data_IF_194807454251
#
_entry.id   IF_194807454251
#
_cell.length_a   1.000
_cell.length_b   1.000
_cell.length_c   1.000
_cell.angle_alpha   90.00
_cell.angle_beta   90.00
_cell.angle_gamma   90.00
#
_symmetry.space_group_name_H-M   'P 1'
#
loop_
_entity.id
_entity.type
_entity.pdbx_description
1 polymer ?
#
# COMPACT_ATOMS: atom_id res chain seq x y z
N UNK A 1 -16.81 -20.68 -0.50
CA UNK A 1 -16.14 -20.24 -1.28
C UNK A 1 -14.59 -20.71 -2.01
N UNK A 2 -14.53 -21.15 -3.07
CA UNK A 2 -12.51 -21.52 -3.18
C UNK A 2 -12.29 -20.53 -4.30
N UNK A 3 -10.87 -20.02 -3.34
CA UNK A 3 -10.33 -18.92 -4.36
C UNK A 3 -9.33 -19.60 -5.40
N UNK A 4 -9.55 -18.82 -6.37
CA UNK A 4 -8.50 -19.39 -7.73
C UNK A 4 -7.20 -18.15 -7.71
N UNK A 5 -6.08 -18.92 -6.76
CA UNK A 5 -5.21 -18.66 -7.49
C UNK A 5 -4.67 -17.78 -8.59
N UNK A 6 -3.68 -16.83 -8.49
CA UNK A 6 -3.03 -16.66 -9.59
C UNK A 6 -1.85 -17.15 -9.74
N UNK A 7 -0.68 -17.44 -10.65
CA UNK A 7 0.28 -18.76 -10.58
C UNK A 7 1.14 -17.63 -9.58
N UNK A 8 1.60 -17.13 -9.42
CA UNK A 8 2.73 -16.13 -8.40
C UNK A 8 2.01 -16.40 -6.76
N UNK A 9 0.48 -16.69 -7.15
CA UNK A 9 -0.10 -16.51 -5.35
C UNK A 9 -0.21 -18.03 -5.19
N UNK A 10 -0.04 -18.78 -5.71
CA UNK A 10 -0.14 -20.33 -5.52
C UNK A 10 1.14 -20.87 -4.99
N UNK A 11 2.46 -20.35 -6.25
CA UNK A 11 4.12 -20.13 -5.68
C UNK A 11 4.27 -19.40 -4.21
N UNK A 12 3.52 -18.65 -3.50
CA UNK A 12 3.95 -17.68 -2.73
C UNK A 12 3.53 -18.76 -1.64
N UNK A 13 1.82 -19.23 -1.45
CA UNK A 13 1.30 -20.39 -0.84
C UNK A 13 1.72 -21.36 -0.47
N UNK A 14 2.86 -22.31 -1.33
CA UNK A 14 3.36 -23.83 -1.34
C UNK A 14 4.63 -22.51 -0.71
N UNK A 15 5.35 -21.64 -1.19
CA UNK A 15 6.40 -21.61 -0.33
C UNK A 15 6.10 -21.30 1.51
N UNK A 16 5.05 -21.12 1.54
CA UNK A 16 5.11 -20.26 3.24
C UNK A 16 4.56 -22.29 3.94
N UNK A 17 3.67 -22.94 2.85
CA UNK A 17 3.59 -24.36 3.03
C UNK A 17 5.30 -24.94 3.76
N UNK A 18 6.13 -25.09 2.68
CA UNK A 18 7.24 -25.27 3.02
C UNK A 18 8.27 -24.94 3.74
N UNK A 19 8.08 -23.65 4.45
CA UNK A 19 9.05 -23.03 5.57
C UNK A 19 7.85 -22.46 6.98
N UNK A 20 8.48 -22.76 7.61
CA UNK A 20 7.85 -21.81 8.75
C UNK A 20 8.05 -20.38 8.78
N UNK A 21 9.26 -19.85 8.28
CA UNK A 21 9.56 -18.58 8.89
C UNK A 21 10.06 -18.14 7.41
N UNK A 22 9.45 -17.09 6.59
CA UNK A 22 10.18 -16.33 5.35
C UNK A 22 9.36 -14.76 5.07
N UNK A 23 10.75 -14.21 4.25
CA UNK A 23 9.98 -13.22 3.15
C UNK A 23 9.24 -13.36 1.65
N UNK A 24 7.74 -13.07 1.73
CA UNK A 24 7.31 -13.30 0.55
C UNK A 24 7.52 -11.39 0.01
N UNK A 25 8.14 -11.40 -0.92
CA UNK A 25 8.47 -10.61 -1.80
C UNK A 25 7.62 -10.42 -3.19
N UNK A 26 6.47 -9.53 -3.07
CA UNK A 26 5.50 -8.94 -3.82
C UNK A 26 4.62 -7.81 -4.55
N UNK A 27 5.04 -7.30 -5.23
CA UNK A 27 5.22 -5.90 -5.70
C UNK A 27 3.70 -5.50 -5.99
N UNK A 28 3.07 -4.10 -5.88
CA UNK A 28 2.01 -3.50 -5.27
C UNK A 28 0.97 -3.79 -6.24
N UNK A 29 -0.37 -4.49 -5.92
CA UNK A 29 -0.87 -5.18 -6.65
C UNK A 29 -1.23 -6.48 -7.37
N UNK A 30 -0.09 -7.08 -6.82
CA UNK A 30 0.06 -8.67 -6.51
C UNK A 30 -0.68 -9.46 -5.96
N UNK A 31 -1.33 -9.06 -4.96
CA UNK A 31 -2.69 -10.17 -4.29
C UNK A 31 -1.60 -10.38 -3.02
N UNK A 32 -0.54 -9.85 -2.06
CA UNK A 32 -0.80 -10.19 -1.31
C UNK A 32 -1.46 -10.78 -0.06
N UNK A 33 -2.64 -10.07 0.11
CA UNK A 33 -3.61 -10.33 0.98
C UNK A 33 -4.28 -11.62 0.93
N UNK A 34 -4.43 -11.94 -0.11
CA UNK A 34 -5.38 -13.29 -0.61
C UNK A 34 -3.90 -14.42 -0.75
N UNK A 35 -2.82 -14.28 -0.28
CA UNK A 35 -1.73 -15.29 -0.23
C UNK A 35 -1.89 -15.56 1.48
N UNK A 36 -1.88 -14.52 2.01
CA UNK A 36 -2.36 -15.01 3.12
C UNK A 36 -3.76 -15.22 4.18
N UNK A 37 -4.59 -14.91 3.52
CA UNK A 37 -6.13 -15.40 3.52
C UNK A 37 -6.60 -16.99 3.03
N UNK A 38 -5.47 -17.23 1.60
CA UNK A 38 -5.44 -18.77 1.65
C UNK A 38 -4.64 -19.59 2.59
N UNK A 39 -3.49 -19.16 3.13
CA UNK A 39 -2.69 -19.91 3.77
C UNK A 39 -3.80 -20.31 5.40
N UNK A 40 -4.55 -19.19 5.40
CA UNK A 40 -5.26 -19.53 7.00
C UNK A 40 -6.22 -20.71 6.59
N UNK A 41 -7.19 -20.16 4.94
CA UNK A 41 -8.19 -21.39 5.32
C UNK A 41 -7.64 -22.50 4.84
N UNK A 42 -6.76 -22.91 4.05
CA UNK A 42 -5.81 -24.34 4.35
C UNK A 42 -5.70 -24.82 5.77
N UNK A 43 -5.03 -23.79 6.60
CA UNK A 43 -5.14 -23.97 7.98
C UNK A 43 -6.26 -24.61 8.67
N UNK A 44 -7.04 -23.90 8.50
CA UNK A 44 -8.23 -24.03 9.21
C UNK A 44 -9.23 -25.39 8.60
N UNK A 45 -8.56 -25.68 7.58
CA UNK A 45 -9.48 -26.89 6.95
C UNK A 45 -8.68 -28.16 7.61
N UNK A 46 -7.69 -28.19 7.16
CA UNK A 46 -6.71 -29.26 7.63
C UNK A 46 -5.96 -29.67 9.23
N UNK A 47 -6.53 -28.42 10.34
CA UNK A 47 -6.09 -28.50 11.72
C UNK A 47 -7.98 -28.39 12.09
N UNK A 48 -8.06 -29.64 12.53
CA UNK A 48 -9.52 -29.56 13.90
C UNK A 48 -9.19 -28.46 15.00
N UNK A 49 -8.23 -28.06 15.35
CA UNK A 49 -8.01 -27.93 16.79
C UNK A 49 -7.91 -26.26 16.63
N UNK A 50 -8.08 -25.39 17.64
CA UNK A 50 -8.35 -23.70 17.41
C UNK A 50 -7.16 -23.40 17.09
N UNK A 51 -7.01 -22.67 16.50
CA UNK A 51 -5.60 -22.16 15.99
C UNK A 51 -5.62 -20.18 16.28
N UNK A 52 -4.58 -19.72 16.49
CA UNK A 52 -4.50 -18.22 16.72
C UNK A 52 -3.79 -17.94 15.58
N UNK A 53 -4.47 -16.99 14.97
CA UNK A 53 -3.37 -16.15 13.54
C UNK A 53 -3.23 -14.45 14.13
N UNK A 54 -2.15 -14.02 14.03
CA UNK A 54 -2.28 -12.63 13.72
C UNK A 54 -2.09 -12.29 12.76
N UNK A 55 -2.55 -10.82 12.28
CA UNK A 55 -2.34 -9.97 11.26
C UNK A 55 -1.83 -8.96 11.71
N UNK A 56 -1.09 -8.22 10.86
CA UNK A 56 -0.16 -7.28 11.46
C UNK A 56 0.07 -6.27 10.33
N UNK A 57 -0.68 -4.93 10.71
CA UNK A 57 -1.16 -3.81 9.28
C UNK A 57 0.03 -2.53 10.03
N UNK A 58 0.24 -1.93 9.20
CA UNK A 58 0.72 -0.58 9.27
C UNK A 58 0.14 0.37 10.06
N UNK A 59 -1.50 0.01 9.73
CA UNK A 59 -2.21 1.70 9.93
C UNK A 59 -3.25 0.53 10.41
N UNK A 60 -4.85 1.30 11.08
CA UNK A 60 -5.76 0.88 11.82
C UNK A 60 -6.58 0.69 10.65
N UNK A 61 -6.44 1.69 9.45
CA UNK A 61 -7.58 1.53 8.71
C UNK A 61 -7.44 0.05 7.77
N UNK A 62 -6.09 -0.08 7.63
CA UNK A 62 -5.48 -1.05 7.01
C UNK A 62 -5.58 -2.35 7.47
N UNK A 63 -5.94 -2.43 8.88
CA UNK A 63 -6.63 -3.73 9.95
C UNK A 63 -7.86 -3.81 9.63
N UNK A 64 -8.72 -2.75 9.54
CA UNK A 64 -9.79 -2.86 9.28
C UNK A 64 -10.03 -3.65 7.52
N UNK A 65 -9.51 -2.91 6.64
CA UNK A 65 -9.55 -3.55 5.59
C UNK A 65 -9.42 -4.76 5.47
N UNK A 66 -8.16 -5.31 6.08
CA UNK A 66 -7.54 -6.58 5.69
C UNK A 66 -8.90 -7.76 6.45
N UNK A 67 -9.40 -7.39 7.80
CA UNK A 67 -10.32 -7.99 8.23
C UNK A 67 -11.22 -8.02 7.54
N UNK A 68 -11.77 -7.38 6.23
CA UNK A 68 -13.20 -6.97 5.83
C UNK A 68 -12.81 -7.85 4.62
N UNK A 69 -11.44 -7.87 4.03
CA UNK A 69 -10.65 -8.76 2.85
C UNK A 69 -10.99 -10.54 3.75
N UNK A 70 -10.38 -10.66 4.48
CA UNK A 70 -10.22 -11.72 4.99
C UNK A 70 -12.01 -12.15 5.57
N UNK A 71 -12.74 -11.70 6.34
CA UNK A 71 -14.34 -12.41 6.26
C UNK A 71 -15.35 -12.21 5.11
N UNK A 72 -14.92 -11.87 3.59
CA UNK A 72 -15.21 -12.05 2.71
C UNK A 72 -15.52 -13.83 2.04
N UNK A 73 -14.24 -13.98 2.52
CA UNK A 73 -13.86 -15.18 1.66
C UNK A 73 -13.28 -16.48 2.83
N UNK A 74 -12.92 -16.34 3.83
CA UNK A 74 -13.21 -17.38 5.12
C UNK A 74 -14.65 -17.95 5.72
N UNK A 75 -14.96 -19.07 5.77
CA UNK A 75 -15.89 -19.28 6.67
C UNK A 75 -15.85 -18.93 7.72
N UNK A 76 -16.26 -18.28 8.59
CA UNK A 76 -16.62 -17.49 9.93
C UNK A 76 -17.53 -18.40 11.05
N UNK A 77 -17.68 -19.73 10.58
CA UNK A 77 -18.28 -20.45 11.73
C UNK A 77 -16.99 -20.98 12.59
N UNK A 78 -17.06 -20.82 13.71
CA UNK A 78 -16.13 -21.49 14.59
C UNK A 78 -14.63 -20.45 14.30
N UNK A 79 -14.94 -19.26 13.75
CA UNK A 79 -13.41 -18.27 14.00
C UNK A 79 -13.75 -16.81 14.64
N UNK A 80 -13.07 -16.96 15.60
CA UNK A 80 -13.86 -15.50 16.29
C UNK A 80 -12.71 -14.50 15.71
N UNK A 81 -12.82 -13.28 15.91
CA UNK A 81 -12.56 -11.90 15.29
C UNK A 81 -12.19 -10.70 16.60
N UNK A 82 -10.74 -10.15 16.37
CA UNK A 82 -10.56 -9.81 17.33
C UNK A 82 -9.76 -8.36 17.04
N UNK A 83 -10.17 -7.01 17.00
CA UNK A 83 -9.08 -6.09 16.92
C UNK A 83 -8.14 -5.68 18.14
N UNK A 84 -7.14 -5.48 17.90
CA UNK A 84 -5.92 -4.92 18.68
C UNK A 84 -5.32 -3.37 18.81
N UNK A 85 -5.99 -2.54 18.40
CA UNK A 85 -5.88 -1.16 18.27
C UNK A 85 -6.65 0.19 19.19
N UNK A 86 -6.36 1.21 19.21
CA UNK A 86 -7.38 2.40 19.68
C UNK A 86 -8.36 2.60 18.72
N UNK A 87 -8.77 2.42 17.70
CA UNK A 87 -9.46 2.69 16.43
C UNK A 87 -10.57 2.14 17.03
N UNK A 88 -11.92 2.96 16.16
CA UNK A 88 -13.66 1.99 16.02
C UNK A 88 -13.39 1.04 15.45
N UNK A 89 -14.37 0.05 15.83
CA UNK A 89 -14.64 -1.47 14.84
C UNK A 89 -15.76 -1.84 15.23
N UNK A 90 -16.16 -2.59 14.04
CA UNK A 90 -17.26 -3.30 14.71
C UNK A 90 -17.29 -4.51 15.38
N UNK A 91 -15.61 -4.51 15.27
CA UNK A 91 -15.25 -6.41 16.05
C UNK A 91 -14.96 -6.41 17.28
N UNK A 92 -14.94 -6.83 18.29
CA UNK A 92 -14.42 -6.82 19.80
C UNK A 92 -13.06 -6.48 19.38
N UNK A 93 -13.19 -5.58 20.03
CA UNK A 93 -11.53 -4.53 20.14
C UNK A 93 -11.27 -4.40 21.52
N UNK A 94 -9.84 -4.57 21.92
CA UNK A 94 -8.98 -4.00 22.89
C UNK A 94 -7.70 -4.18 23.29
N UNK A 95 -6.93 -2.92 23.79
CA UNK A 95 -5.39 -3.29 23.86
C UNK A 95 -4.97 -3.71 25.16
N UNK A 96 -6.05 -4.09 25.85
CA UNK A 96 -5.66 -4.35 27.29
C UNK A 96 -5.29 -5.76 27.26
N UNK A 97 -4.16 -6.21 28.00
CA UNK A 97 -3.41 -7.71 27.53
C UNK A 97 -4.24 -9.03 28.37
N UNK A 98 -4.89 -8.21 29.45
CA UNK A 98 -5.93 -9.51 29.73
C UNK A 98 -6.77 -10.23 29.00
N UNK A 99 -8.11 -8.53 28.55
CA UNK A 99 -8.64 -9.31 27.62
C UNK A 99 -8.11 -10.07 26.30
N UNK A 100 -7.23 -9.44 26.03
CA UNK A 100 -6.76 -9.96 25.01
C UNK A 100 -6.19 -11.78 25.30
N UNK A 101 -5.53 -11.75 26.11
CA UNK A 101 -5.64 -13.24 26.64
C UNK A 101 -7.08 -14.13 26.85
N UNK A 102 -7.83 -13.55 27.62
CA UNK A 102 -9.11 -14.11 27.84
C UNK A 102 -9.95 -14.17 26.19
N UNK A 103 -9.61 -13.58 25.35
CA UNK A 103 -10.50 -13.56 24.16
C UNK A 103 -9.83 -15.12 23.21
N UNK A 104 -8.57 -15.43 23.21
CA UNK A 104 -7.72 -16.27 22.54
C UNK A 104 -7.79 -17.58 23.23
N UNK A 105 -7.53 -17.25 24.79
CA UNK A 105 -8.03 -18.84 25.53
C UNK A 105 -9.46 -18.96 25.40
N UNK A 106 -10.46 -18.42 25.27
CA UNK A 106 -11.67 -18.42 25.57
C UNK A 106 -12.20 -19.38 23.85
N UNK A 107 -11.29 -18.81 22.50
CA UNK A 107 -11.74 -19.50 21.33
C UNK A 107 -11.06 -20.81 21.65
N UNK A 108 -10.06 -20.75 22.15
CA UNK A 108 -9.04 -22.36 21.61
C UNK A 108 -9.59 -23.37 23.18
N UNK A 109 -10.11 -22.92 24.02
CA UNK A 109 -10.52 -24.08 24.74
C UNK A 109 -11.95 -24.47 24.24
N UNK A 110 -12.57 -23.60 23.48
CA UNK A 110 -13.72 -24.26 22.54
C UNK A 110 -13.70 -24.64 20.96
N UNK A 111 -12.46 -25.39 21.38
CA UNK A 111 -12.17 -25.40 19.99
C UNK A 111 -11.79 -24.81 18.78
N UNK A 112 -12.45 -23.61 18.96
CA UNK A 112 -12.28 -22.30 18.03
C UNK A 112 -11.30 -21.84 17.43
N UNK A 113 -10.70 -21.21 16.44
CA UNK A 113 -9.99 -20.75 15.65
C UNK A 113 -10.13 -18.69 16.03
N UNK A 114 -8.97 -18.19 16.28
CA UNK A 114 -9.44 -16.89 16.36
C UNK A 114 -8.06 -15.74 15.28
N UNK A 115 -8.63 -14.89 14.91
CA UNK A 115 -8.02 -14.14 14.19
C UNK A 115 -7.79 -12.87 14.83
N UNK A 116 -6.41 -12.07 15.03
CA UNK A 116 -6.25 -10.68 15.94
C UNK A 116 -5.53 -10.17 14.69
N UNK A 117 -6.43 -9.35 14.22
CA UNK A 117 -5.96 -7.39 13.51
C UNK A 117 -5.26 -6.90 14.04
N UNK A 118 -4.30 -6.77 14.40
CA UNK A 118 -3.20 -5.36 15.20
C UNK A 118 -2.57 -4.69 14.15
N UNK A 119 -1.92 -3.35 15.04
CA UNK A 119 -1.30 -2.77 13.74
C UNK A 119 0.31 -2.84 14.77
N UNK A 120 1.17 -2.31 13.69
CA UNK A 120 2.80 -2.33 14.57
C UNK A 120 2.66 -1.30 15.84
N UNK A 121 1.99 -0.37 16.14
CA UNK A 121 1.79 0.55 17.29
C UNK A 121 1.45 -0.65 18.50
N UNK A 122 0.76 -1.32 17.88
CA UNK A 122 -0.56 -2.10 19.08
C UNK A 122 -0.02 -3.53 18.97
N UNK A 123 1.30 -4.44 18.38
CA UNK A 123 1.85 -5.51 18.33
C UNK A 123 1.74 -5.42 19.81
N UNK A 124 2.80 -4.73 20.13
CA UNK A 124 3.59 -5.08 21.60
C UNK A 124 2.45 -5.48 22.91
N UNK A 125 1.54 -4.88 22.74
CA UNK A 125 0.10 -5.56 23.83
C UNK A 125 -0.31 -6.87 23.33
N UNK A 126 -0.47 -7.57 22.33
CA UNK A 126 -0.31 -8.52 22.16
C UNK A 126 0.46 -9.74 22.68
N UNK A 127 1.69 -9.21 22.65
CA UNK A 127 3.00 -9.96 23.05
C UNK A 127 2.84 -10.19 24.43
N UNK A 128 2.56 -8.34 24.94
CA UNK A 128 2.24 -8.29 26.72
C UNK A 128 0.88 -9.43 27.23
N UNK A 129 0.20 -9.68 26.42
CA UNK A 129 -1.05 -10.68 26.45
C UNK A 129 -0.42 -12.08 27.01
N UNK A 130 0.61 -12.54 26.21
CA UNK A 130 1.25 -13.96 26.44
C UNK A 130 0.34 -15.15 26.05
N UNK A 131 0.05 -15.00 24.98
CA UNK A 131 -1.07 -16.05 23.83
C UNK A 131 -0.09 -16.98 23.05
N UNK A 132 -0.76 -18.09 23.03
CA UNK A 132 0.21 -18.84 22.04
C UNK A 132 -0.17 -18.75 20.53
N UNK A 133 0.86 -18.13 19.75
CA UNK A 133 0.49 -17.65 18.86
C UNK A 133 0.74 -18.77 17.32
N UNK A 134 -0.26 -19.31 16.44
CA UNK A 134 0.03 -20.62 15.46
C UNK A 134 0.82 -19.88 14.32
N UNK A 135 0.34 -18.85 13.76
CA UNK A 135 0.80 -18.22 12.45
C UNK A 135 0.85 -16.21 12.50
N UNK A 136 1.60 -16.12 12.34
CA UNK A 136 1.41 -14.35 12.32
C UNK A 136 2.39 -13.64 11.11
N UNK A 137 1.32 -12.94 10.57
CA UNK A 137 1.86 -12.48 8.84
C UNK A 137 1.90 -10.82 9.49
N UNK A 138 2.98 -10.48 8.57
CA UNK A 138 3.41 -8.78 8.97
C UNK A 138 3.08 -8.90 7.68
N UNK A 139 2.07 -7.38 7.18
CA UNK A 139 1.55 -6.91 6.00
C UNK A 139 2.98 -5.90 6.24
N UNK A 140 3.42 -4.64 4.94
CA UNK A 140 3.95 -3.74 4.51
C UNK A 140 5.34 -4.16 5.84
N UNK A 141 5.88 -4.91 5.62
CA UNK A 141 6.82 -5.81 6.63
C UNK A 141 8.61 -4.39 6.72
N UNK A 142 8.32 -3.85 6.21
CA UNK A 142 9.37 -2.63 5.73
C UNK A 142 9.33 -2.22 7.18
N UNK A 143 8.00 -2.14 7.44
CA UNK A 143 7.85 -1.20 8.76
C UNK A 143 8.57 -1.76 10.24
N UNK A 144 8.36 -3.26 9.95
CA UNK A 144 8.74 -4.02 11.53
C UNK A 144 9.98 -3.59 11.70
N UNK A 145 11.24 -2.88 10.86
CA UNK A 145 12.29 -2.64 11.48
C UNK A 145 12.92 -0.99 12.25
N UNK A 146 11.34 -0.23 12.43
CA UNK A 146 11.96 0.96 12.97
C UNK A 146 11.46 0.46 14.37
N UNK A 147 12.37 1.11 15.26
CA UNK A 147 13.13 1.05 16.56
C UNK A 147 11.62 0.41 17.66
N UNK A 148 10.64 1.30 17.50
CA UNK A 148 9.45 0.86 18.28
C UNK A 148 8.78 -0.36 18.38
N UNK A 149 9.21 -0.88 16.79
CA UNK A 149 7.78 -1.75 16.38
C UNK A 149 9.05 -3.38 15.89
N UNK A 150 10.34 -3.51 16.17
CA UNK A 150 11.53 -4.26 15.97
C UNK A 150 11.05 -5.26 17.29
N UNK A 151 11.15 -4.79 18.52
CA UNK A 151 11.36 -5.72 19.77
C UNK A 151 9.67 -6.81 19.47
N UNK A 152 8.47 -6.20 19.60
CA UNK A 152 7.51 -7.46 19.28
C UNK A 152 7.43 -7.90 18.14
N UNK A 153 8.16 -7.85 16.93
CA UNK A 153 8.24 -8.50 15.80
C UNK A 153 9.48 -9.24 15.87
N UNK A 154 10.52 -9.29 16.93
CA UNK A 154 11.64 -10.11 16.90
C UNK A 154 11.03 -11.13 17.78
N UNK A 155 10.01 -10.65 18.94
CA UNK A 155 9.63 -11.72 19.93
C UNK A 155 8.79 -12.73 18.89
N UNK A 156 7.86 -11.94 18.11
CA UNK A 156 6.82 -13.51 17.40
C UNK A 156 7.46 -13.97 16.62
N UNK A 157 8.81 -13.76 15.60
CA UNK A 157 9.95 -14.21 15.08
C UNK A 157 10.16 -15.91 15.41
N UNK A 158 10.44 -15.19 16.95
CA UNK A 158 11.04 -16.41 17.71
C UNK A 158 10.01 -17.74 18.23
N UNK A 159 8.79 -16.77 18.57
CA UNK A 159 7.52 -17.39 19.68
C UNK A 159 6.57 -17.83 18.68
N UNK A 160 6.34 -17.69 17.71
CA UNK A 160 5.03 -17.89 16.97
C UNK A 160 5.39 -19.56 15.81
N UNK A 161 4.66 -20.24 15.89
CA UNK A 161 5.02 -21.95 14.79
C UNK A 161 5.88 -21.28 13.19
N UNK A 162 4.64 -20.62 13.20
CA UNK A 162 4.76 -20.17 11.52
C UNK A 162 4.62 -18.45 11.20
N UNK A 163 5.58 -17.76 10.94
CA UNK A 163 6.15 -16.15 10.86
C UNK A 163 6.92 -15.75 9.45
N UNK A 164 5.43 -14.76 9.05
CA UNK A 164 6.11 -14.51 7.53
C UNK A 164 5.45 -13.11 7.11
N UNK A 165 6.84 -12.30 6.81
CA UNK A 165 6.77 -11.02 6.52
C UNK A 165 6.49 -10.94 5.33
N UNK A 166 5.40 -9.79 4.40
CA UNK A 166 4.71 -9.98 3.28
C UNK A 166 5.62 -8.01 3.02
N UNK A 167 5.93 -7.98 1.54
CA UNK A 167 6.26 -6.45 1.44
C UNK A 167 6.79 -6.49 -0.25
N UNK A 168 6.54 -5.19 -0.82
CA UNK A 168 6.99 -4.86 -2.37
C UNK A 168 8.41 -4.47 -2.17
N UNK A 169 8.80 -3.94 -0.94
CA UNK A 169 9.78 -3.18 -0.65
C UNK A 169 10.58 -3.22 0.46
N UNK A 170 11.60 -4.35 0.42
CA UNK A 170 12.49 -5.02 1.67
C UNK A 170 13.33 -3.79 2.17
N UNK A 171 13.23 -3.46 3.74
CA UNK A 171 14.37 -2.32 3.94
C UNK A 171 15.28 -3.25 4.80
N UNK A 172 16.34 -3.38 4.15
CA UNK A 172 17.52 -4.19 4.76
C UNK A 172 18.63 -2.26 5.41
N UNK A 173 19.73 -3.34 6.57
CA UNK A 173 20.10 -2.25 7.23
C UNK A 173 22.02 -2.57 6.73
N UNK A 174 22.61 -1.92 6.72
CA UNK A 174 24.27 -2.36 6.83
C UNK A 174 24.89 -2.19 8.16
N UNK A 175 24.51 -1.49 8.80
CA UNK A 175 24.69 -1.18 10.20
C UNK A 175 24.42 -2.17 11.63
N UNK A 176 25.21 -3.14 12.46
CA UNK A 176 25.37 -3.87 13.14
C UNK A 176 24.08 -3.32 14.12
N UNK A 177 24.09 -2.32 14.52
CA UNK A 177 23.06 -1.44 15.75
C UNK A 177 21.45 -1.65 15.40
N UNK A 178 21.20 -1.79 14.12
CA UNK A 178 20.26 -1.22 13.42
C UNK A 178 19.24 -2.79 12.65
N UNK A 179 18.29 -3.09 12.96
CA UNK A 179 17.31 -3.89 12.24
C UNK A 179 17.28 -3.64 10.81
N UNK A 180 17.20 -4.51 10.16
CA UNK A 180 17.17 -4.84 8.89
C UNK A 180 16.61 -6.17 8.32
N UNK A 181 15.68 -6.30 7.12
CA UNK A 181 15.21 -7.70 6.94
C UNK A 181 15.95 -8.53 6.24
N UNK A 182 17.35 -7.56 5.87
CA UNK A 182 18.51 -8.82 5.59
C UNK A 182 18.89 -9.34 6.98
N UNK A 183 18.38 -9.28 7.96
CA UNK A 183 18.77 -10.50 9.32
C UNK A 183 18.06 -11.65 9.30
N UNK A 184 18.83 -12.75 8.45
CA UNK A 184 17.98 -14.09 8.38
C UNK A 184 17.23 -14.84 9.72
N UNK A 185 17.86 -14.37 10.97
CA UNK A 185 17.40 -14.78 12.62
C UNK A 185 16.10 -14.24 12.78
N UNK A 186 15.95 -13.27 12.49
CA UNK A 186 14.36 -12.44 12.52
C UNK A 186 13.33 -13.06 11.52
N UNK A 187 13.84 -12.45 10.03
CA UNK A 187 12.97 -12.47 9.20
C UNK A 187 13.20 -13.19 8.07
N UNK A 188 13.95 -14.78 8.77
CA UNK A 188 13.93 -16.05 7.76
C UNK A 188 14.69 -15.17 6.06
N UNK A 189 14.43 -16.71 5.32
CA UNK A 189 14.92 -16.38 3.76
C UNK A 189 13.96 -15.70 3.18
N UNK A 190 14.20 -14.96 1.86
CA UNK A 190 13.18 -14.69 0.62
C UNK A 190 12.85 -16.25 0.43
N UNK A 191 11.34 -16.65 0.42
CA UNK A 191 10.92 -17.72 0.43
C UNK A 191 10.01 -17.80 -1.44
N UNK A 192 9.50 -16.76 -1.59
CA UNK A 192 9.18 -16.28 -2.58
C UNK A 192 9.47 -14.20 -2.71
N UNK A 193 9.88 -14.42 -4.34
CA UNK A 193 9.78 -13.18 -5.00
C UNK A 193 8.86 -13.02 -6.18
N UNK A 194 8.00 -12.49 -6.55
CA UNK A 194 7.22 -12.13 -7.95
C UNK A 194 7.97 -10.74 -8.80
N UNK A 195 8.59 -11.11 -9.82
CA UNK A 195 8.43 -9.90 -10.43
C UNK A 195 7.61 -9.52 -11.13
N UNK A 196 7.98 -7.53 -11.29
CA UNK A 196 6.42 -6.89 -11.36
C UNK A 196 6.41 -7.46 -13.31
N UNK A 197 8.04 -7.53 -14.17
CA UNK A 197 7.58 -8.02 -15.39
C UNK A 197 6.48 -9.14 -15.38
N UNK A 198 6.57 -10.35 -14.89
CA UNK A 198 5.26 -11.84 -14.63
C UNK A 198 4.08 -11.01 -14.42
N UNK A 199 3.76 -10.39 -13.33
CA UNK A 199 2.59 -9.83 -13.23
C UNK A 199 2.11 -8.82 -14.22
N UNK A 200 3.06 -7.88 -15.22
CA UNK A 200 2.53 -7.40 -16.30
C UNK A 200 2.11 -7.96 -17.47
N UNK A 201 3.04 -9.00 -17.69
CA UNK A 201 2.76 -10.31 -18.66
C UNK A 201 1.85 -10.87 -18.57
N UNK A 202 1.36 -11.50 -17.08
CA UNK A 202 0.17 -11.88 -16.69
C UNK A 202 -1.65 -11.43 -16.75
N UNK A 203 -1.13 -9.60 -17.29
CA UNK A 203 -2.60 -9.24 -17.13
C UNK A 203 -2.84 -8.99 -15.61
N UNK A 204 -2.14 -8.60 -14.82
CA UNK A 204 -2.11 -8.32 -13.36
C UNK A 204 -1.95 -7.16 -13.11
N UNK A 205 -1.27 -6.17 -13.52
CA UNK A 205 -1.15 -4.72 -13.47
C UNK A 205 -0.43 -4.03 -14.69
N UNK A 206 -0.24 -2.99 -14.60
CA UNK A 206 0.12 -2.20 -16.33
C UNK A 206 1.58 -1.72 -15.46
N UNK A 207 2.32 -1.48 -16.99
CA UNK A 207 3.75 -0.75 -16.58
C UNK A 207 3.64 0.48 -16.25
N UNK A 208 4.21 1.46 -15.58
CA UNK A 208 4.74 3.11 -15.24
C UNK A 208 5.37 3.11 -16.50
N UNK A 209 4.60 4.84 -17.12
CA UNK A 209 5.30 5.30 -17.73
C UNK A 209 6.01 6.95 -17.51
N UNK A 210 7.26 6.68 -17.68
CA UNK A 210 8.00 7.77 -17.11
C UNK A 210 8.07 9.41 -17.92
N UNK A 211 7.53 10.39 -17.35
CA UNK A 211 7.65 11.32 -18.08
C UNK A 211 7.84 12.41 -17.49
N UNK A 212 9.19 12.74 -17.59
CA UNK A 212 9.53 14.24 -17.16
C UNK A 212 9.33 15.87 -17.83
N UNK A 213 8.53 16.18 -17.40
CA UNK A 213 8.33 17.60 -17.99
C UNK A 213 9.32 18.46 -17.42
N UNK A 214 10.29 19.12 -18.54
CA UNK A 214 11.26 20.33 -18.59
C UNK A 214 10.34 21.80 -18.67
N UNK A 215 10.98 22.28 -17.30
CA UNK A 215 10.05 23.64 -17.08
C UNK A 215 10.92 24.73 -17.26
N UNK A 216 10.24 26.09 -17.38
CA UNK A 216 11.10 27.37 -17.37
C UNK A 216 12.07 27.27 -16.24
N UNK A 217 13.36 28.08 -15.97
CA UNK A 217 13.72 27.86 -15.09
C UNK A 217 13.05 28.70 -13.99
N UNK A 218 13.05 28.46 -12.55
CA UNK A 218 12.61 28.83 -11.38
C UNK A 218 12.67 29.98 -10.71
N UNK A 219 13.51 30.89 -11.24
CA UNK A 219 14.21 32.48 -11.09
C UNK A 219 13.12 33.23 -12.07
N UNK A 220 12.25 32.79 -12.83
CA UNK A 220 11.34 33.37 -13.28
C UNK A 220 10.19 33.64 -13.24
N UNK A 221 10.15 32.94 -11.72
CA UNK A 221 8.48 33.03 -11.17
C UNK A 221 9.42 32.82 -8.99
N UNK A 222 9.10 34.27 -8.30
CA UNK A 222 9.51 34.34 -7.72
C UNK A 222 8.37 33.90 -6.47
N UNK A 223 6.93 33.77 -6.72
CA UNK A 223 6.12 33.57 -6.48
C UNK A 223 5.94 31.83 -6.28
N UNK A 224 6.22 31.03 -5.33
CA UNK A 224 6.29 29.68 -5.27
C UNK A 224 5.20 29.44 -5.32
N UNK A 225 4.22 29.44 -4.90
CA UNK A 225 2.87 29.16 -5.27
C UNK A 225 2.17 28.85 -6.42
N UNK A 226 2.39 30.27 -7.16
CA UNK A 226 2.03 31.25 -8.61
C UNK A 226 2.89 29.81 -9.49
N UNK A 227 3.68 29.59 -9.37
CA UNK A 227 5.19 28.96 -9.85
C UNK A 227 4.61 27.22 -9.83
N UNK A 228 3.94 26.98 -8.33
CA UNK A 228 3.64 25.51 -8.38
C UNK A 228 2.55 24.95 -9.04
N UNK A 229 1.87 25.90 -9.32
CA UNK A 229 0.40 25.89 -9.51
C UNK A 229 0.72 26.04 -11.32
N UNK A 230 1.53 26.75 -11.90
CA UNK A 230 1.22 27.03 -13.64
C UNK A 230 1.97 25.30 -13.78
N UNK A 231 3.03 25.38 -13.34
CA UNK A 231 3.82 23.65 -13.51
C UNK A 231 3.31 22.93 -13.48
N UNK A 232 2.12 22.16 -12.11
CA UNK A 232 0.94 21.30 -12.31
C UNK A 232 0.45 21.47 -13.43
N UNK A 233 -0.16 22.54 -13.67
CA UNK A 233 -1.27 23.08 -14.37
C UNK A 233 -0.49 22.44 -15.69
N UNK A 234 0.43 22.95 -16.32
CA UNK A 234 1.24 22.71 -17.58
C UNK A 234 1.15 20.75 -17.78
N UNK A 235 1.70 20.67 -16.54
CA UNK A 235 1.95 18.65 -16.52
C UNK A 235 0.62 18.04 -16.29
N UNK A 236 -0.61 18.68 -16.10
CA UNK A 236 -1.90 17.82 -15.93
C UNK A 236 -2.10 18.00 -17.84
N UNK A 237 -1.83 19.22 -18.12
CA UNK A 237 -2.25 19.52 -19.90
C UNK A 237 -1.63 18.97 -20.55
N UNK A 238 -0.16 18.52 -20.65
CA UNK A 238 0.60 18.10 -21.54
C UNK A 238 0.22 16.15 -21.39
N UNK A 239 0.11 15.94 -20.28
CA UNK A 239 0.30 14.44 -20.50
C UNK A 239 -1.67 13.90 -20.23
N UNK A 240 -2.49 14.45 -20.56
CA UNK A 240 -3.76 14.05 -20.53
C UNK A 240 -3.91 13.47 -18.79
N UNK A 241 -3.74 13.93 -17.81
CA UNK A 241 -3.40 13.33 -16.52
C UNK A 241 -5.20 13.62 -15.72
N UNK A 242 -6.27 12.76 -16.24
CA UNK A 242 -7.46 13.00 -15.57
C UNK A 242 -7.81 13.14 -14.03
N UNK A 243 -7.40 11.62 -13.60
CA UNK A 243 -7.39 11.16 -12.68
C UNK A 243 -5.65 11.40 -12.00
N UNK A 244 -4.92 12.27 -11.29
CA UNK A 244 -4.27 12.30 -10.82
C UNK A 244 -3.90 12.61 -9.13
N UNK A 245 -3.00 11.80 -8.58
CA UNK A 245 -2.16 12.26 -7.39
C UNK A 245 -1.09 12.84 -7.31
N UNK A 246 -1.06 13.55 -6.66
CA UNK A 246 0.17 14.76 -6.85
C UNK A 246 0.51 15.23 -5.36
N UNK A 247 1.85 14.53 -5.37
CA UNK A 247 2.82 14.20 -3.57
C UNK A 247 3.23 15.20 -3.78
N UNK A 248 2.66 16.71 -2.74
CA UNK A 248 3.15 17.93 -2.36
C UNK A 248 4.68 17.59 -1.46
N UNK A 249 5.62 19.03 -1.48
CA UNK A 249 6.33 18.44 -1.09
C UNK A 249 6.36 18.75 1.01
N UNK A 250 5.38 19.49 1.37
CA UNK A 250 4.50 19.68 2.61
C UNK A 250 3.23 20.08 2.77
N UNK A 251 2.60 20.09 3.89
CA UNK A 251 1.20 20.13 4.11
C UNK A 251 1.21 21.92 3.95
N UNK A 252 2.18 22.51 4.41
CA UNK A 252 2.29 24.06 4.02
C UNK A 252 2.31 24.17 2.80
N UNK A 253 2.84 23.98 1.75
CA UNK A 253 2.90 23.86 0.50
C UNK A 253 1.21 23.55 -0.59
N UNK A 254 0.49 22.63 0.24
CA UNK A 254 -0.52 22.16 -0.31
C UNK A 254 -1.81 23.39 0.26
N UNK A 255 -1.66 23.79 1.01
CA UNK A 255 -2.78 25.21 2.06
C UNK A 255 -2.05 26.07 0.91
N UNK A 256 -0.62 26.71 0.65
CA UNK A 256 -0.55 27.67 0.06
C UNK A 256 -0.60 27.85 -1.56
N UNK A 257 -0.32 26.50 -2.21
CA UNK A 257 -1.42 26.39 -3.84
C UNK A 257 -2.45 26.36 -4.07
N UNK A 258 -3.50 26.15 -2.34
CA UNK A 258 -4.81 26.53 -2.75
C UNK A 258 -5.10 27.57 -2.04
N UNK A 259 -5.07 28.16 -1.27
CA UNK A 259 -5.08 29.75 -0.91
C UNK A 259 -4.44 30.91 -1.39
N UNK A 260 -3.16 30.64 -2.13
CA UNK A 260 -2.36 31.58 -2.63
C UNK A 260 -1.84 31.73 -4.24
N UNK A 261 -1.92 31.07 -4.67
CA UNK A 261 -2.31 30.61 -6.65
C UNK A 261 -3.52 30.70 -6.95
N UNK A 262 -3.40 30.69 -8.48
CA UNK A 262 -4.86 30.26 -9.04
C UNK A 262 -5.26 28.70 -9.45
N UNK A 263 -4.40 27.76 -9.05
CA UNK A 263 -4.14 26.67 -9.30
C UNK A 263 -5.76 25.90 -8.71
N UNK A 264 -6.93 26.18 -8.02
CA UNK A 264 -8.51 25.52 -8.00
C UNK A 264 -8.96 26.32 -8.93
N UNK A 265 -8.44 27.98 -9.53
CA UNK A 265 -9.61 27.86 -10.80
C UNK A 265 -8.76 27.83 -12.48
N UNK A 266 -8.05 27.30 -12.03
CA UNK A 266 -7.19 26.37 -13.55
C UNK A 266 -7.92 25.13 -13.69
N UNK A 267 -7.95 24.76 -11.98
CA UNK A 267 -8.68 23.12 -12.23
C UNK A 267 -10.38 23.35 -12.67
N UNK A 268 -10.66 24.20 -12.23
CA UNK A 268 -12.41 24.40 -12.06
C UNK A 268 -12.65 24.56 -13.93
N UNK A 269 -11.54 26.04 -14.78
CA UNK A 269 -11.82 26.36 -16.18
C UNK A 269 -11.50 24.89 -17.14
N UNK A 270 -11.02 23.27 -16.16
CA UNK A 270 -10.75 22.45 -16.99
C UNK A 270 -11.53 21.43 -16.60
N UNK A 271 -12.78 21.43 -15.50
CA UNK A 271 -13.43 20.27 -15.58
C UNK A 271 -13.04 19.75 -14.55
N UNK A 272 -11.53 20.24 -13.39
CA UNK A 272 -11.44 19.37 -12.47
C UNK A 272 -11.68 19.73 -10.95
N UNK A 273 -12.33 18.46 -10.22
CA UNK A 273 -12.61 19.05 -9.16
C UNK A 273 -10.98 18.32 -8.31
N UNK A 274 -10.86 18.64 -7.00
CA UNK A 274 -9.83 18.47 -6.30
C UNK A 274 -10.19 18.14 -4.64
N UNK A 275 -8.88 17.83 -4.34
CA UNK A 275 -9.47 17.24 -2.90
C UNK A 275 -7.93 17.41 -2.02
N UNK A 276 -8.05 17.29 -0.72
CA UNK A 276 -6.73 17.26 -0.45
C UNK A 276 -6.89 16.61 1.72
N UNK A 277 -5.92 15.95 2.42
CA UNK A 277 -6.39 16.19 4.10
C UNK A 277 -4.90 16.25 3.97
N UNK A 278 -5.06 16.92 4.93
CA UNK A 278 -4.14 17.09 5.85
C UNK A 278 -4.29 17.14 7.49
N UNK A 279 -3.43 17.12 8.46
CA UNK A 279 -3.43 17.13 10.20
C UNK A 279 -4.03 18.68 10.65
N UNK A 280 -4.04 19.65 9.94
CA UNK A 280 -4.12 21.18 10.11
C UNK A 280 -5.89 21.02 9.37
N UNK A 281 -5.59 20.82 8.45
CA UNK A 281 -7.12 21.58 8.08
C UNK A 281 -8.48 19.94 7.82
N UNK A 282 -8.12 19.01 8.15
CA UNK A 282 -8.90 17.85 8.16
C UNK A 282 -8.93 17.75 5.97
N UNK A 283 -10.36 17.02 5.87
CA UNK A 283 -10.38 16.49 5.32
C UNK A 283 -11.21 17.49 4.16
N UNK A 284 -10.87 18.18 2.66
CA UNK A 284 -11.55 18.79 2.12
C UNK A 284 -11.80 18.14 0.78
N UNK A 285 -13.31 18.82 0.12
CA UNK A 285 -13.51 18.53 -1.57
C UNK A 285 -14.07 19.35 -1.51
N UNK A 286 -13.50 20.19 -3.11
CA UNK A 286 -13.68 21.46 -3.68
C UNK A 286 -14.09 22.86 -2.70
N UNK A 287 -13.30 22.99 -1.40
CA UNK A 287 -13.31 24.00 -0.49
C UNK A 287 -13.86 23.64 0.39
N UNK A 288 -15.09 22.49 0.53
CA UNK A 288 -15.74 22.30 1.39
C UNK A 288 -15.04 21.15 2.74
N UNK A 289 -15.35 21.31 4.18
CA UNK A 289 -14.69 20.38 4.83
C UNK A 289 -15.85 19.42 5.13
N UNK A 290 -15.30 18.17 4.92
CA UNK A 290 -15.81 16.66 5.10
C UNK A 290 -15.86 15.82 6.06
N UNK A 291 -15.86 15.19 6.59
CA UNK A 291 -15.22 13.91 7.61
C UNK A 291 -14.23 13.34 6.79
N UNK A 292 -13.82 12.05 7.48
CA UNK A 292 -12.92 11.33 6.68
C UNK A 292 -13.26 10.21 5.92
N UNK A 293 -14.72 9.86 6.13
CA UNK A 293 -15.43 8.72 5.62
C UNK A 293 -15.52 8.81 4.50
N UNK A 294 -16.44 10.48 4.86
CA UNK A 294 -17.11 10.84 3.42
C UNK A 294 -16.05 11.34 2.20
N UNK A 295 -14.36 11.66 2.84
CA UNK A 295 -13.76 12.02 1.83
C UNK A 295 -13.21 10.11 1.02
N UNK A 296 -12.74 9.56 1.97
CA UNK A 296 -12.88 8.26 0.83
C UNK A 296 -13.23 7.61 0.04
N UNK A 297 -15.08 8.08 0.65
CA UNK A 297 -15.84 7.20 -0.42
C UNK A 297 -16.43 8.35 -1.36
N UNK A 298 -16.47 9.76 -1.41
CA UNK A 298 -15.79 10.19 -2.90
C UNK A 298 -15.06 9.94 -3.20
N UNK A 299 -13.44 9.53 -2.78
CA UNK A 299 -12.71 9.55 -3.41
C UNK A 299 -12.69 8.24 -4.04
N UNK A 300 -13.34 7.10 -3.87
CA UNK A 300 -13.88 6.00 -4.53
C UNK A 300 -14.77 5.55 -5.22
N UNK A 301 -15.82 6.86 -5.29
CA UNK A 301 -16.98 7.12 -5.99
C UNK A 301 -16.43 7.82 -7.46
N UNK A 302 -15.34 8.77 -7.50
CA UNK A 302 -14.49 9.78 -8.31
C UNK A 302 -13.39 8.62 -9.46
N UNK A 303 -13.11 7.84 -8.48
CA UNK A 303 -12.26 6.92 -9.42
C UNK A 303 -12.68 5.95 -9.99
N UNK A 304 -14.34 5.69 -9.72
CA UNK A 304 -14.97 4.24 -10.68
C UNK A 304 -15.69 5.36 -11.82
N UNK A 305 -15.74 6.78 -11.84
CA UNK A 305 -16.39 7.36 -12.81
C UNK A 305 -15.63 8.08 -13.78
N UNK A 306 -15.95 7.04 -15.28
CA UNK A 306 -14.71 7.63 -16.09
C UNK A 306 -14.76 8.90 -16.54
N UNK A 307 -15.84 9.75 -16.54
CA UNK A 307 -16.12 11.25 -16.81
C UNK A 307 -15.44 11.78 -15.83
N UNK A 308 -15.33 11.36 -14.47
CA UNK A 308 -14.78 12.39 -13.63
C UNK A 308 -13.54 12.80 -13.63
N UNK A 309 -12.95 13.89 -13.80
CA UNK A 309 -11.82 14.30 -13.56
C UNK A 309 -11.84 14.94 -12.31
N UNK A 310 -10.59 15.04 -11.56
CA UNK A 310 -10.34 15.19 -10.49
C UNK A 310 -8.37 15.26 -10.11
N UNK A 311 -8.22 16.10 -9.13
CA UNK A 311 -6.77 15.86 -8.86
C UNK A 311 -6.69 15.63 -6.69
N UNK A 312 -5.84 15.04 -6.39
CA UNK A 312 -6.04 14.55 -5.17
C UNK A 312 -4.55 14.84 -4.77
N UNK A 313 -4.55 16.11 -3.84
CA UNK A 313 -3.24 16.85 -3.24
C UNK A 313 -2.91 15.72 -1.74
N UNK A 314 -2.03 15.41 -1.71
CA UNK A 314 -1.25 14.58 -0.25
C UNK A 314 0.11 15.23 0.22
N UNK A 315 0.70 14.59 0.91
CA UNK A 315 2.22 14.97 1.24
C UNK A 315 2.32 13.58 2.54
N UNK A 316 1.66 12.95 3.46
CA UNK A 316 1.87 11.47 3.69
C UNK A 316 0.89 10.50 3.93
N UNK A 317 -0.67 11.38 3.97
CA UNK A 317 -1.74 10.69 4.28
C UNK A 317 -1.93 9.35 3.73
N UNK A 318 -1.93 9.82 2.70
CA UNK A 318 -2.06 8.66 1.46
C UNK A 318 -0.75 7.60 0.79
N UNK A 319 0.16 7.88 1.72
CA UNK A 319 1.18 7.47 1.16
C UNK A 319 1.54 5.82 1.46
N UNK A 320 0.44 5.52 2.70
CA UNK A 320 0.65 4.00 2.90
C UNK A 320 -0.66 3.68 2.63
N UNK A 321 -1.24 2.24 2.24
CA UNK A 321 -1.94 1.22 2.38
C UNK A 321 -3.82 1.58 1.54
N UNK A 322 -4.01 2.83 1.24
CA UNK A 322 -5.07 3.30 0.73
C UNK A 322 -5.32 2.98 -0.64
N UNK A 323 -6.49 2.31 -0.29
CA UNK A 323 -6.80 1.77 -1.82
C UNK A 323 -7.26 2.79 -2.50
N UNK A 324 -6.86 3.69 -3.34
CA UNK A 324 -7.36 4.45 -4.43
C UNK A 324 -7.96 3.80 -5.65
N UNK A 325 -8.71 3.67 -6.36
CA UNK A 325 -8.63 2.73 -7.58
C UNK A 325 -8.81 3.97 -8.54
N UNK A 326 -8.62 3.95 -9.54
CA UNK A 326 -9.19 4.42 -11.14
C UNK A 326 -7.92 5.69 -10.91
N UNK A 327 -6.90 6.10 -10.52
CA UNK A 327 -6.03 7.12 -10.60
C UNK A 327 -5.14 6.23 -11.62
N UNK A 328 -5.36 7.44 -12.75
CA UNK A 328 -3.92 6.99 -13.98
C UNK A 328 -3.02 7.71 -14.17
N UNK A 329 -2.49 8.67 -13.10
CA UNK A 329 -1.22 9.91 -13.20
C UNK A 329 -0.63 9.79 -11.62
N UNK A 330 0.48 9.83 -10.89
CA UNK A 330 0.98 10.33 -10.12
C UNK A 330 1.95 11.37 -10.49
N UNK A 331 2.02 12.72 -9.62
CA UNK A 331 2.47 14.25 -10.01
C UNK A 331 4.01 14.20 -8.72
N UNK A 332 5.21 13.89 -8.67
CA UNK A 332 6.02 14.24 -8.40
C UNK A 332 6.52 15.39 -7.96
N UNK A 333 6.43 16.12 -6.78
CA UNK A 333 6.47 17.66 -6.25
C UNK A 333 7.82 17.36 -5.35
N UNK A 334 7.93 16.58 -4.97
CA UNK A 334 9.47 16.36 -3.99
C UNK A 334 10.06 14.69 -4.54
N UNK A 335 10.99 15.11 -3.67
CA UNK A 335 11.96 13.64 -3.65
C UNK A 335 11.25 12.42 -2.77
N UNK A 336 11.64 11.42 -2.61
CA UNK A 336 11.38 10.16 -1.41
C UNK A 336 12.10 9.73 -1.76
N UNK A 337 12.02 8.38 -0.64
CA UNK A 337 12.95 7.08 -0.14
C UNK A 337 12.37 6.06 -1.40
N UNK A 338 12.77 5.11 -1.98
CA UNK A 338 12.81 3.91 -2.84
C UNK A 338 11.46 3.74 -2.30
N UNK A 339 10.80 2.98 -1.10
CA UNK A 339 10.00 2.69 -0.77
C UNK A 339 8.58 3.42 -1.33
N UNK A 340 8.39 5.12 -0.50
CA UNK A 340 8.02 5.97 -0.75
C UNK A 340 7.19 6.16 -2.85
N UNK A 341 8.54 6.36 -3.38
CA UNK A 341 8.55 6.18 -4.97
C UNK A 341 7.86 5.09 -5.20
N UNK A 342 7.75 3.47 -4.77
CA UNK A 342 7.48 2.33 -5.69
C UNK A 342 5.81 2.34 -4.73
N UNK A 343 5.79 2.91 -4.05
CA UNK A 343 4.14 2.42 -3.46
C UNK A 343 3.20 3.26 -3.59
N UNK A 344 4.19 4.71 -4.14
CA UNK A 344 3.31 6.29 -4.67
C UNK A 344 2.72 5.28 -6.35
N UNK A 345 4.50 4.69 -6.94
CA UNK A 345 3.66 4.12 -8.44
C UNK A 345 2.82 2.80 -8.18
N UNK A 346 2.76 2.42 -7.18
CA UNK A 346 1.52 1.05 -7.55
C UNK A 346 0.19 1.42 -7.04
N UNK A 347 -0.21 2.84 -7.19
CA UNK A 347 -1.09 3.18 -7.03
C UNK A 347 -1.86 3.76 -8.40
N UNK A 348 -0.85 3.99 -9.71
CA UNK A 348 -1.29 3.97 -10.90
C UNK A 348 -0.59 3.07 -11.75
N UNK A 349 -0.43 1.61 -10.86
CA UNK A 349 -0.37 0.70 -12.63
C UNK A 349 -1.36 0.10 -12.14
N UNK A 350 -2.62 0.01 -11.38
CA UNK A 350 -3.73 -1.15 -11.41
C UNK A 350 -4.71 -1.03 -12.55
N UNK A 351 -5.43 -2.04 -13.35
CA UNK A 351 -5.56 -2.35 -14.06
C UNK A 351 -7.26 -1.05 -14.27
N UNK A 352 -6.97 -0.50 -15.66
CA UNK A 352 -8.91 0.22 -15.54
C UNK A 352 -9.70 -1.32 -15.53
N UNK A 353 -11.01 -0.85 -14.78
CA UNK A 353 -12.09 -2.14 -14.56
C UNK A 353 -12.55 -2.95 -15.92
N UNK A 354 -12.72 -2.18 -17.08
CA UNK A 354 -13.03 -2.90 -18.38
C UNK A 354 -11.84 -3.45 -18.92
N UNK A 355 -10.83 -3.20 -18.36
CA UNK A 355 -9.29 -3.93 -18.99
C UNK A 355 -9.55 -5.53 -17.74
N UNK A 356 -9.67 -5.18 -16.41
CA UNK A 356 -9.92 -6.32 -15.79
C UNK A 356 -10.62 -7.18 -16.17
N UNK A 357 -12.04 -7.03 -16.67
CA UNK A 357 -13.42 -7.20 -16.82
C UNK A 357 -12.78 -8.03 -18.52
N UNK A 358 -12.23 -7.32 -19.10
CA UNK A 358 -11.87 -8.05 -20.30
C UNK A 358 -10.54 -9.15 -20.48
N UNK A 359 -10.23 -9.10 -19.44
CA UNK A 359 -9.15 -10.10 -19.31
C UNK A 359 -9.71 -11.48 -18.84
N UNK A 360 -10.77 -11.14 -17.79
CA UNK A 360 -11.35 -12.85 -17.16
C UNK A 360 -12.27 -12.83 -18.47
N UNK A 361 -12.55 -12.48 -18.95
CA UNK A 361 -13.57 -13.10 -20.25
C UNK A 361 -13.20 -13.39 -21.21
N UNK A 362 -11.91 -13.03 -21.39
CA UNK A 362 -10.62 -13.39 -22.56
C UNK A 362 -10.62 -12.54 -23.72
N UNK A 363 -11.43 -11.57 -24.03
CA UNK A 363 -11.62 -10.55 -24.77
C UNK A 363 -10.01 -9.63 -24.99
N UNK A 364 -9.36 -9.50 -23.85
CA UNK A 364 -8.01 -8.76 -23.95
C UNK A 364 -7.37 -9.89 -24.11
N UNK A 365 -6.06 -9.84 -24.24
CA UNK A 365 -4.89 -10.90 -23.89
C UNK A 365 -3.83 -10.20 -22.77
N UNK A 366 -3.72 -11.33 -21.67
CA UNK A 366 -3.16 -10.87 -21.32
C UNK A 366 -1.09 -10.09 -21.83
N UNK A 367 -1.14 -9.03 -20.87
CA UNK A 367 0.27 -8.30 -21.75
C UNK A 367 0.34 -7.77 -23.32
N UNK A 368 -0.77 -8.01 -23.45
CA UNK A 368 -1.10 -6.85 -25.08
C UNK A 368 -1.62 -5.91 -24.78
N UNK A 369 -0.49 -4.65 -24.27
CA UNK A 369 -1.24 -3.21 -23.82
C UNK A 369 -1.41 -2.40 -24.90
N UNK A 370 -1.62 -3.03 -25.89
CA UNK A 370 -2.08 -2.00 -26.95
C UNK A 370 -3.87 -2.28 -26.72
N UNK A 371 -4.45 -3.50 -26.72
CA UNK A 371 -5.34 -3.56 -26.30
C UNK A 371 -6.01 -3.47 -24.74
N UNK A 372 -5.56 -2.33 -24.05
CA UNK A 372 -6.06 -1.88 -22.72
C UNK A 372 -6.69 -0.69 -22.72
N UNK A 373 -7.83 -0.63 -22.21
CA UNK A 373 -8.09 1.09 -22.36
C UNK A 373 -7.46 1.96 -21.40
N UNK A 374 -6.41 1.52 -20.46
CA UNK A 374 -5.31 1.84 -19.73
C UNK A 374 -4.28 0.99 -19.77
N UNK A 375 -3.04 1.28 -20.80
CA UNK A 375 -2.24 0.69 -21.15
C UNK A 375 -0.71 1.07 -20.19
N UNK A 376 -1.11 2.09 -19.48
CA UNK A 376 0.42 2.21 -18.36
C UNK A 376 -0.09 3.33 -17.62
N UNK A 377 0.70 3.17 -16.32
CA UNK A 377 0.31 4.37 -15.17
C UNK A 377 1.09 5.46 -15.52
N UNK A 378 0.97 6.54 -15.31
CA UNK A 378 1.79 7.62 -15.60
C UNK A 378 2.38 8.25 -14.47
N UNK A 379 4.00 8.39 -14.54
CA UNK A 379 4.40 9.33 -13.19
C UNK A 379 5.57 10.26 -13.83
N UNK A 380 4.82 11.39 -13.56
CA UNK A 380 5.22 12.99 -13.69
C UNK A 380 6.00 13.61 -12.90
N UNK A 381 7.23 14.05 -13.68
CA UNK A 381 8.07 14.86 -12.52
C UNK A 381 8.06 16.44 -13.36
N UNK A 382 7.65 17.23 -12.99
CA UNK A 382 8.22 18.60 -13.49
C UNK A 382 9.35 18.70 -12.47
N UNK A 383 10.33 19.18 -13.80
CA UNK A 383 12.10 19.12 -13.60
C UNK A 383 12.07 20.82 -13.78
N UNK A 384 12.27 21.62 -13.00
CA UNK A 384 12.84 22.81 -13.12
C UNK A 384 13.73 23.75 -12.53
N UNK A 385 14.35 22.37 -12.03
CA UNK A 385 15.85 22.68 -11.09
C UNK A 385 16.74 21.30 -10.74
N UNK A 386 17.87 21.51 -10.40
CA UNK A 386 18.87 20.48 -10.50
C UNK A 386 17.92 19.57 -9.11
N UNK A 387 17.29 19.48 -8.34
CA UNK A 387 16.52 18.69 -7.36
C UNK A 387 15.07 17.66 -8.26
N UNK A 388 14.51 18.53 -9.21
CA UNK A 388 13.77 17.72 -10.08
C UNK A 388 14.10 17.11 -10.69
N UNK A 389 15.63 17.18 -11.70
CA UNK A 389 16.39 16.61 -11.83
C UNK A 389 16.87 15.04 -11.39
N UNK A 390 17.31 15.31 -10.49
CA UNK A 390 17.72 14.25 -9.25
C UNK A 390 16.50 13.30 -8.85
N UNK A 391 15.33 13.94 -8.86
CA UNK A 391 14.26 13.55 -8.11
C UNK A 391 13.51 12.41 -9.69
N UNK A 392 13.86 12.77 -11.01
CA UNK A 392 13.44 12.27 -12.66
C UNK A 392 14.00 10.72 -12.43
N UNK A 393 15.71 11.24 -12.00
CA UNK A 393 16.59 10.42 -11.85
C UNK A 393 16.79 9.02 -11.27
N UNK A 394 16.20 9.42 -9.83
CA UNK A 394 15.98 8.21 -9.15
C UNK A 394 14.77 7.82 -9.09
N UNK A 395 13.36 8.01 -8.99
CA UNK A 395 12.59 7.55 -9.99
C UNK A 395 12.65 6.48 -11.23
N UNK A 396 13.37 7.18 -11.84
CA UNK A 396 13.74 6.39 -13.48
C UNK A 396 14.33 5.21 -12.88
N UNK A 397 15.56 5.13 -11.72
CA UNK A 397 15.84 4.02 -11.31
C UNK A 397 15.15 3.40 -10.85
N UNK A 398 14.16 3.07 -9.90
CA UNK A 398 12.85 2.74 -9.42
C UNK A 398 12.21 1.68 -10.24
N UNK A 399 11.80 2.05 -11.53
CA UNK A 399 11.04 2.02 -12.42
C UNK A 399 11.86 1.31 -13.26
N UNK A 400 13.13 1.17 -13.42
CA UNK A 400 14.20 0.12 -13.89
C UNK A 400 14.17 -1.14 -13.54
N UNK A 401 14.47 -0.69 -12.02
CA UNK A 401 15.15 -1.68 -11.09
C UNK A 401 13.80 -2.99 -10.67
N UNK A 402 12.47 -2.32 -10.62
CA UNK A 402 11.05 -3.02 -10.36
C UNK A 402 10.42 -3.59 -11.43
N UNK A 403 10.19 -2.43 -12.21
CA UNK A 403 9.73 -2.84 -13.68
C UNK A 403 10.31 -4.12 -14.73
N UNK A 404 11.15 -3.36 -15.05
CA UNK A 404 11.97 -3.64 -16.28
C UNK A 404 12.96 -5.09 -16.39
N UNK A 405 13.94 -5.03 -14.58
CA UNK A 405 14.89 -5.76 -14.47
C UNK A 405 14.11 -7.02 -13.51
N UNK A 406 13.16 -6.86 -12.74
CA UNK A 406 11.93 -7.80 -12.05
C UNK A 406 12.91 -7.81 -10.23
N UNK A 407 13.52 -6.97 -10.14
CA UNK A 407 13.97 -6.78 -9.06
C UNK A 407 13.44 -6.11 -7.92
N UNK A 408 13.25 -6.25 -6.29
CA UNK A 408 12.65 -5.44 -5.87
C UNK A 408 13.52 -4.10 -5.30
N UNK A 409 12.33 -3.31 -5.09
CA UNK A 409 13.34 -1.78 -4.56
C UNK A 409 13.69 -1.92 -3.43
N UNK A 410 14.64 -1.70 -2.63
CA UNK A 410 15.70 -2.18 -1.59
C UNK A 410 15.73 -1.23 -0.76
N UNK A 411 15.18 -0.56 0.22
CA UNK A 411 15.57 0.69 1.17
C UNK A 411 16.92 0.12 1.85
N UNK A 412 17.55 0.78 2.03
CA UNK A 412 19.18 0.39 2.91
C UNK A 412 18.83 1.88 4.20
N UNK A 413 18.89 1.46 5.51
CA UNK A 413 19.15 2.22 6.67
C UNK A 413 20.60 2.67 5.97
N UNK A 414 20.94 4.22 6.38
CA UNK A 414 21.62 4.66 6.58
C UNK A 414 22.02 5.38 7.52
N UNK A 415 23.65 5.09 8.34
CA UNK A 415 23.93 6.12 9.54
C UNK A 415 22.72 7.07 10.41
#
# INVERSE_FOLDING_TARGET
>A
LTITLRPHQQRAVNAMWDNSKGQVIVPTGGGKTICMIEDVMINLDLINLGQTYVVVAPRILLAEQLCSEFLELIDTKNVHVMHVHSGETQHFSSTKAEQIHMFANVARTSGDSCIIFTTYHSLHRVMEADIEVNTIYFDEAHNSVQRNFFPPTEFFSHEADRCFFFTATPKHSITVMKPGMNDPEVYGQVICQVPAPELINGGFIIPPKVVVNQLDNADLYPDVPLRDSTHLIKTIDETGADKALICSKSTKNIINLIGQSDFTFQLELRGYSYMYITAKTGAIIDGRKVNREVFFDTLSAWGRDDDKKFVVLHHSILSEGINVSGLNAVIFMRSMDYIGISQTIGRVIRLHKDDAAGLRNGTIVPGKLDQYTKSYGLVCIPAFNKVGIQTAQKIQNVVDIVFEQGDAAVSVVKK
#
